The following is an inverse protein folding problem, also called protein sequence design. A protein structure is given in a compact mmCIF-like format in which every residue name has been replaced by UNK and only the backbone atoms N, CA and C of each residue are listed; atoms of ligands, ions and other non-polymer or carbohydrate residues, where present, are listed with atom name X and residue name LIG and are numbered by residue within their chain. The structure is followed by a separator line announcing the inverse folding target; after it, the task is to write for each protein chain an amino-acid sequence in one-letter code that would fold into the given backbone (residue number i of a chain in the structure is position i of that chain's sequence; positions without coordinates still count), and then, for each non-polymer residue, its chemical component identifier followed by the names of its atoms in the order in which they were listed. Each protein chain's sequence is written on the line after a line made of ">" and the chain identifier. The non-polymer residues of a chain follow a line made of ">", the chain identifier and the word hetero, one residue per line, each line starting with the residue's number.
data_IF_634279492641
#
_entry.id   IF_634279492641
#
_cell.length_a   1.000
_cell.length_b   1.000
_cell.length_c   1.000
_cell.angle_alpha   90.00
_cell.angle_beta   90.00
_cell.angle_gamma   90.00
#
_symmetry.space_group_name_H-M   'P 1'
#
loop_
_entity.id
_entity.type
_entity.pdbx_description
1 polymer ?
#
# COMPACT_ATOMS: atom_id res chain seq x y z
N UNK A 1 26.07 27.34 2.73
CA UNK A 1 25.85 25.99 2.12
C UNK A 1 27.28 25.19 2.16
N UNK A 2 28.48 26.08 2.79
CA UNK A 2 29.54 25.58 2.63
C UNK A 2 29.84 25.36 3.85
N UNK A 3 29.67 25.52 4.90
CA UNK A 3 29.84 25.29 6.37
C UNK A 3 29.05 23.69 6.77
N UNK A 4 27.81 23.46 5.83
CA UNK A 4 28.06 22.17 6.16
C UNK A 4 28.47 21.35 5.63
N UNK A 5 28.85 21.34 4.24
CA UNK A 5 29.49 21.10 3.62
C UNK A 5 31.15 20.27 4.37
N UNK A 6 32.29 21.61 4.86
CA UNK A 6 32.77 21.19 5.99
C UNK A 6 32.48 20.99 7.02
N UNK A 7 31.26 20.97 7.51
CA UNK A 7 31.19 19.96 8.95
C UNK A 7 31.09 18.46 8.63
N UNK A 8 30.20 18.13 7.51
CA UNK A 8 30.35 16.59 7.17
C UNK A 8 31.32 16.68 6.79
N UNK A 9 32.62 16.59 5.99
CA UNK A 9 33.70 16.39 5.44
C UNK A 9 34.47 16.38 7.00
N UNK A 10 34.62 16.99 8.39
CA UNK A 10 34.98 16.80 9.13
C UNK A 10 34.39 15.37 9.88
N UNK A 11 33.62 14.40 9.50
CA UNK A 11 33.01 13.51 10.14
C UNK A 11 33.48 12.32 9.15
N UNK A 12 34.47 11.73 10.05
CA UNK A 12 35.01 10.56 9.38
C UNK A 12 34.58 9.62 8.88
N UNK A 13 34.89 9.19 7.75
CA UNK A 13 33.80 8.05 7.07
C UNK A 13 32.98 7.04 7.10
N UNK A 14 32.98 6.68 8.47
CA UNK A 14 32.56 5.57 9.55
C UNK A 14 30.94 6.24 10.01
N UNK A 15 31.53 7.53 10.48
CA UNK A 15 30.25 8.49 11.12
C UNK A 15 29.68 8.76 10.06
N UNK A 16 30.01 9.52 9.10
CA UNK A 16 29.49 9.86 7.65
C UNK A 16 28.10 9.11 7.32
N UNK A 17 28.82 8.00 7.38
CA UNK A 17 27.52 6.81 6.53
C UNK A 17 26.88 6.19 7.21
N UNK A 18 26.91 6.22 8.95
CA UNK A 18 26.33 5.98 9.83
C UNK A 18 24.94 7.27 9.96
N UNK A 19 24.84 7.91 9.91
CA UNK A 19 24.75 9.53 9.41
C UNK A 19 23.47 9.30 8.20
N UNK A 20 23.88 9.08 7.47
CA UNK A 20 22.89 8.47 6.02
C UNK A 20 22.37 7.85 6.23
N UNK A 21 22.59 6.54 6.74
CA UNK A 21 21.70 5.18 7.55
C UNK A 21 20.76 5.63 8.13
N UNK A 22 21.43 6.70 9.34
CA UNK A 22 20.10 6.69 9.93
C UNK A 22 19.15 7.53 9.61
N UNK A 23 19.54 8.67 8.67
CA UNK A 23 18.51 9.56 7.72
C UNK A 23 17.48 8.76 7.01
N UNK A 24 18.27 7.38 6.48
CA UNK A 24 17.08 6.82 5.44
C UNK A 24 16.23 6.06 6.11
N UNK A 25 16.26 5.55 7.70
CA UNK A 25 15.41 4.49 8.41
C UNK A 25 14.52 5.60 8.71
N UNK A 26 15.01 7.03 9.02
CA UNK A 26 14.00 8.06 9.42
C UNK A 26 12.96 8.29 8.62
N UNK A 27 13.35 8.62 7.24
CA UNK A 27 13.05 8.95 6.11
C UNK A 27 11.82 7.61 5.34
N UNK A 28 12.27 6.06 5.83
CA UNK A 28 11.56 5.15 5.78
C UNK A 28 10.29 5.23 6.36
N UNK A 29 10.65 5.68 7.91
CA UNK A 29 9.43 5.12 9.36
C UNK A 29 8.53 6.75 8.85
N UNK A 30 9.08 7.64 8.56
CA UNK A 30 8.37 9.10 8.15
C UNK A 30 7.42 8.77 6.83
N UNK A 31 7.72 8.03 5.57
CA UNK A 31 6.81 7.55 4.95
C UNK A 31 5.97 6.16 5.06
N UNK A 32 6.41 5.46 6.39
CA UNK A 32 5.70 4.41 5.94
C UNK A 32 4.56 4.91 7.03
N UNK A 33 4.35 5.79 8.22
CA UNK A 33 3.78 6.59 9.04
C UNK A 33 2.61 7.41 8.39
N UNK A 34 3.09 8.53 7.21
CA UNK A 34 2.11 8.83 6.28
C UNK A 34 1.32 7.86 5.90
N UNK A 35 1.49 6.97 5.12
CA UNK A 35 0.97 6.44 4.27
C UNK A 35 0.01 5.42 4.76
N UNK A 36 0.57 5.03 5.85
CA UNK A 36 -0.67 4.10 6.91
C UNK A 36 -1.35 5.13 7.33
N UNK A 37 -1.09 6.09 7.88
CA UNK A 37 -2.26 7.27 8.41
C UNK A 37 -2.96 7.53 7.32
N UNK A 38 -2.30 7.73 5.98
CA UNK A 38 -3.49 8.17 4.64
C UNK A 38 -4.51 6.98 4.70
N UNK A 39 -4.27 5.81 4.62
CA UNK A 39 -5.09 4.65 4.40
C UNK A 39 -6.58 4.53 5.51
N UNK A 40 -5.75 4.76 6.42
CA UNK A 40 -7.26 4.78 7.86
C UNK A 40 -8.22 5.51 7.92
N UNK A 41 -7.32 7.14 7.12
CA UNK A 41 -8.48 7.41 6.79
C UNK A 41 -9.82 7.30 5.39
N UNK A 42 -9.51 6.78 5.12
CA UNK A 42 -10.30 5.85 3.62
C UNK A 42 -11.09 5.14 4.15
N UNK A 43 -10.45 4.19 4.82
CA UNK A 43 -11.84 2.72 5.55
C UNK A 43 -12.58 2.76 6.74
N UNK A 44 -12.28 3.95 7.47
CA UNK A 44 -13.70 4.15 8.65
C UNK A 44 -14.51 4.86 8.48
N UNK A 45 -14.43 5.76 7.00
CA UNK A 45 -15.36 6.45 6.92
C UNK A 45 -16.26 6.36 5.39
N UNK A 46 -17.03 5.98 5.17
CA UNK A 46 -18.01 5.93 3.79
C UNK A 46 -18.59 7.64 3.97
N UNK A 47 -18.49 8.53 4.83
CA UNK A 47 -18.56 9.58 5.00
C UNK A 47 -16.71 10.68 5.06
N UNK A 48 -17.02 11.37 4.14
CA UNK A 48 -15.59 11.94 4.80
C UNK A 48 -15.58 12.98 5.93
N UNK A 49 -14.93 12.81 7.10
CA UNK A 49 -15.33 13.03 8.46
C UNK A 49 -14.48 14.92 7.68
N UNK A 50 -15.26 16.17 8.14
CA UNK A 50 -15.25 17.05 7.59
C UNK A 50 -13.98 17.62 8.06
N UNK A 51 -12.92 17.16 9.04
CA UNK A 51 -12.08 17.19 9.74
C UNK A 51 -10.66 17.04 9.77
N UNK A 52 -10.64 16.91 7.89
CA UNK A 52 -9.31 15.95 7.59
C UNK A 52 -8.47 17.31 7.47
N UNK A 53 -7.11 17.50 8.23
CA UNK A 53 -6.59 18.71 8.22
C UNK A 53 -5.92 18.59 6.88
N UNK A 54 -5.04 19.83 6.59
CA UNK A 54 -4.52 20.15 5.46
C UNK A 54 -3.47 18.87 4.79
N UNK A 55 -3.12 18.29 5.63
CA UNK A 55 -1.99 17.23 4.87
C UNK A 55 -2.47 15.91 4.15
N UNK A 56 -3.81 15.58 4.59
CA UNK A 56 -5.07 14.55 3.70
C UNK A 56 -5.39 15.33 2.83
N UNK A 57 -5.84 15.98 2.69
CA UNK A 57 -5.83 17.16 1.28
C UNK A 57 -4.94 17.34 0.27
N UNK A 58 -3.73 17.59 0.70
CA UNK A 58 -2.81 17.47 -0.21
C UNK A 58 -2.64 16.32 -0.58
N UNK A 59 -2.28 15.02 0.18
CA UNK A 59 -1.90 14.06 -0.41
C UNK A 59 -2.95 13.57 -0.92
N UNK A 60 -4.01 13.47 -1.22
CA UNK A 60 -5.58 13.22 -2.30
C UNK A 60 -5.37 13.48 -3.36
N UNK A 61 -5.02 15.05 -3.37
CA UNK A 61 -4.97 15.93 -4.46
C UNK A 61 -3.64 15.62 -5.01
N UNK A 62 -2.62 15.08 -4.81
CA UNK A 62 -1.55 14.84 -5.16
C UNK A 62 -1.70 13.27 -5.91
N UNK A 63 -2.14 12.53 -5.56
CA UNK A 63 -2.70 10.97 -5.64
C UNK A 63 -3.71 11.06 -7.10
N UNK A 64 -4.60 11.93 -6.52
CA UNK A 64 -5.66 11.93 -7.98
C UNK A 64 -5.24 12.78 -8.86
N UNK A 65 -3.90 13.39 -9.15
CA UNK A 65 -3.40 14.23 -9.97
C UNK A 65 -2.77 12.80 -10.89
N UNK A 66 -2.90 13.15 -12.35
CA UNK A 66 -2.13 12.21 -13.43
C UNK A 66 -0.87 12.37 -13.18
N UNK A 67 -0.41 13.21 -12.46
CA UNK A 67 1.26 13.02 -12.07
C UNK A 67 1.71 12.04 -10.72
N UNK A 68 0.52 12.20 -10.29
CA UNK A 68 0.56 12.04 -8.92
C UNK A 68 1.32 10.42 -8.25
N UNK A 69 1.13 9.02 -9.28
CA UNK A 69 2.36 8.15 -9.59
C UNK A 69 3.41 8.22 -10.07
N UNK A 70 3.82 9.19 -10.94
CA UNK A 70 4.90 8.99 -11.32
C UNK A 70 5.54 10.14 -10.02
N UNK A 71 5.53 10.94 -9.80
CA UNK A 71 6.07 11.74 -8.30
C UNK A 71 6.07 10.44 -7.66
N UNK A 72 5.90 9.90 -7.23
CA UNK A 72 5.84 8.86 -6.06
C UNK A 72 7.20 7.34 -6.25
N UNK A 73 6.73 7.31 -7.96
CA UNK A 73 7.96 6.50 -8.32
C UNK A 73 9.21 6.90 -8.45
N UNK A 74 9.39 8.68 -8.80
CA UNK A 74 10.59 9.71 -8.37
C UNK A 74 11.39 9.20 -7.25
N UNK A 75 10.39 9.67 -6.11
CA UNK A 75 10.18 9.79 -4.86
C UNK A 75 11.18 8.26 -4.25
N UNK A 76 10.22 7.39 -4.70
CA UNK A 76 10.59 5.87 -4.17
C UNK A 76 12.15 5.82 -5.27
N UNK A 77 12.19 6.10 -6.54
CA UNK A 77 13.85 5.80 -7.19
C UNK A 77 14.69 6.89 -6.29
N UNK A 78 14.53 7.67 -6.17
CA UNK A 78 15.64 8.68 -5.10
C UNK A 78 16.01 8.25 -3.96
N UNK A 79 14.62 7.69 -3.35
CA UNK A 79 15.25 7.35 -2.08
C UNK A 79 15.77 5.85 -2.11
N UNK A 80 15.67 5.06 -2.70
CA UNK A 80 16.40 3.54 -3.04
C UNK A 80 17.53 3.59 -3.62
N UNK A 81 17.81 4.29 -5.25
CA UNK A 81 19.06 4.47 -5.63
C UNK A 81 19.50 5.93 -5.75
N UNK A 82 19.17 6.81 -5.12
CA UNK A 82 19.41 8.31 -5.53
C UNK A 82 20.24 7.99 -4.15
N UNK A 83 19.99 8.06 -2.86
CA UNK A 83 20.67 7.96 -1.55
C UNK A 83 22.02 7.56 -1.38
N UNK A 84 21.85 5.87 -2.09
CA UNK A 84 22.97 4.78 -2.16
C UNK A 84 24.16 5.63 -3.27
N UNK A 85 23.51 5.98 -4.62
CA UNK A 85 24.72 6.75 -5.43
C UNK A 85 24.77 7.82 -5.00
N UNK A 86 24.30 9.01 -4.42
CA UNK A 86 24.78 9.98 -3.69
C UNK A 86 26.46 9.66 -2.90
N UNK A 87 25.90 8.83 -2.16
CA UNK A 87 27.00 8.42 -1.36
C UNK A 87 28.21 7.89 -2.15
N UNK A 88 27.95 6.91 -3.08
CA UNK A 88 28.82 6.80 -3.88
C UNK A 88 29.66 7.29 -5.30
N UNK A 89 29.02 8.66 -5.43
CA UNK A 89 29.42 9.85 -5.98
C UNK A 89 30.64 10.50 -4.74
N UNK A 90 30.52 10.56 -3.91
CA UNK A 90 30.83 10.95 -2.75
C UNK A 90 32.19 10.33 -2.32
N UNK A 91 33.60 10.46 -2.75
CA UNK A 91 34.71 9.91 -2.88
C UNK A 91 35.30 9.37 -1.82
N UNK A 92 35.06 7.86 -2.03
CA UNK A 92 35.67 7.56 -0.80
C UNK A 92 34.98 7.01 0.60
N UNK A 93 33.55 7.07 0.10
CA UNK A 93 32.59 6.96 1.49
C UNK A 93 32.24 5.61 0.96
N UNK A 94 31.73 5.16 0.15
CA UNK A 94 31.25 3.63 -0.69
C UNK A 94 32.26 3.13 -1.32
N UNK A 95 32.72 2.64 -1.55
CA UNK A 95 33.41 1.18 -2.25
C UNK A 95 32.75 0.21 -3.07
N UNK A 96 32.70 0.51 -4.41
CA UNK A 96 32.00 -0.81 -5.42
C UNK A 96 32.31 -2.53 -4.87
N UNK A 97 33.67 -2.52 -4.24
CA UNK A 97 33.59 -3.81 -3.95
C UNK A 97 32.90 -4.37 -2.32
N UNK A 98 32.27 -3.81 -1.49
CA UNK A 98 31.57 -3.91 -0.74
C UNK A 98 30.28 -3.83 -1.13
N UNK A 99 29.91 -3.13 -2.09
CA UNK A 99 28.30 -3.51 -2.94
C UNK A 99 28.22 -5.00 -3.05
N UNK A 100 29.59 -5.90 -3.51
CA UNK A 100 29.53 -6.96 -4.33
C UNK A 100 29.24 -6.92 -6.15
N UNK A 101 29.62 -5.70 -6.49
CA UNK A 101 29.44 -5.25 -7.94
C UNK A 101 31.14 -6.11 -8.55
N UNK A 102 32.00 -5.85 -7.66
CA UNK A 102 33.21 -6.48 -8.50
C UNK A 102 33.38 -7.61 -8.18
N UNK A 103 32.85 -8.48 -7.51
CA UNK A 103 33.02 -9.71 -6.60
C UNK A 103 34.31 -9.24 -5.75
N UNK A 104 34.61 -10.89 -5.03
CA UNK A 104 35.81 -10.55 -4.64
C UNK A 104 37.21 -9.92 -4.85
N UNK A 105 38.18 -9.70 -4.48
CA UNK A 105 39.48 -8.83 -4.89
C UNK A 105 40.16 -9.74 -5.63
N UNK A 106 40.59 -10.93 -5.43
CA UNK A 106 41.24 -11.54 -5.81
C UNK A 106 41.05 -12.10 -7.37
N UNK A 107 39.93 -11.97 -7.55
CA UNK A 107 39.01 -12.05 -9.32
C UNK A 107 39.27 -11.32 -10.13
N UNK A 108 40.33 -11.62 -11.20
CA UNK A 108 39.93 -10.50 -11.88
C UNK A 108 38.91 -9.31 -12.12
N UNK A 109 38.83 -8.40 -12.22
CA UNK A 109 38.13 -7.05 -12.24
C UNK A 109 36.30 -7.24 -13.23
N UNK A 110 36.10 -8.26 -13.65
CA UNK A 110 34.57 -7.89 -14.00
C UNK A 110 33.50 -7.20 -13.25
N UNK A 111 32.95 -6.52 -13.79
CA UNK A 111 31.80 -5.80 -13.43
C UNK A 111 30.91 -6.37 -13.31
N UNK A 112 30.96 -7.87 -13.42
CA UNK A 112 29.59 -8.69 -12.87
C UNK A 112 30.09 -9.64 -12.02
N UNK A 113 31.59 -9.43 -11.62
CA UNK A 113 31.92 -10.55 -10.44
C UNK A 113 32.10 -11.90 -11.18
N UNK A 114 32.37 -12.06 -12.11
CA UNK A 114 32.28 -13.71 -13.10
C UNK A 114 34.16 -13.84 -13.44
N UNK A 115 35.04 -13.90 -11.96
CA UNK A 115 36.18 -14.57 -12.10
C UNK A 115 36.14 -16.40 -12.06
N UNK A 116 37.11 -16.90 -11.88
CA UNK A 116 37.28 -18.09 -11.95
C UNK A 116 36.42 -19.45 -11.29
N UNK A 117 36.05 -18.54 -9.94
CA UNK A 117 35.01 -19.18 -9.08
C UNK A 117 33.73 -19.02 -9.24
N UNK A 118 33.69 -18.27 -10.76
CA UNK A 118 31.85 -18.01 -11.04
C UNK A 118 31.15 -19.02 -10.78
N UNK A 119 31.59 -20.45 -10.96
CA UNK A 119 30.91 -21.71 -11.34
C UNK A 119 30.26 -22.41 -9.74
N UNK A 120 31.63 -21.75 -8.62
CA UNK A 120 31.36 -22.88 -7.52
C UNK A 120 30.28 -21.67 -7.01
N UNK A 121 30.66 -20.25 -7.38
CA UNK A 121 29.30 -19.20 -6.83
C UNK A 121 28.02 -18.98 -7.18
N UNK A 122 27.79 -19.75 -8.26
CA UNK A 122 26.43 -20.21 -9.02
C UNK A 122 26.16 -21.13 -8.02
N UNK A 123 26.80 -22.61 -8.37
CA UNK A 123 26.02 -23.66 -7.48
C UNK A 123 25.45 -23.25 -5.88
N UNK A 124 26.75 -22.29 -5.17
CA UNK A 124 26.00 -22.37 -4.21
C UNK A 124 24.73 -21.31 -4.01
N UNK A 125 24.68 -20.19 -4.78
CA UNK A 125 23.81 -19.55 -5.25
C UNK A 125 22.06 -20.39 -5.74
N UNK A 126 22.68 -21.21 -6.29
CA UNK A 126 21.26 -22.67 -7.04
C UNK A 126 20.90 -23.47 -5.29
N UNK A 127 22.27 -23.73 -4.73
CA UNK A 127 21.56 -24.25 -3.28
C UNK A 127 20.78 -23.63 -2.28
N UNK A 128 21.27 -22.02 -2.28
CA UNK A 128 20.80 -21.16 -1.23
C UNK A 128 19.29 -21.14 -1.77
N UNK A 129 19.15 -20.64 -3.31
CA UNK A 129 17.71 -20.56 -3.53
C UNK A 129 16.53 -21.88 -3.87
N UNK A 130 17.30 -23.28 -4.24
CA UNK A 130 16.34 -24.17 -3.98
C UNK A 130 15.87 -24.24 -2.52
N UNK A 131 16.81 -24.39 -1.39
CA UNK A 131 16.77 -24.16 0.30
C UNK A 131 15.41 -23.09 0.39
N UNK A 132 15.54 -22.01 -0.22
CA UNK A 132 14.78 -21.01 -0.04
C UNK A 132 13.21 -21.31 -0.44
N UNK A 133 13.63 -21.95 -1.83
CA UNK A 133 11.94 -22.03 -2.73
C UNK A 133 11.49 -23.34 -1.60
N UNK A 134 12.01 -24.23 -0.96
CA UNK A 134 11.58 -25.23 -0.48
C UNK A 134 10.42 -24.53 1.34
N UNK A 135 11.38 -23.74 1.89
CA UNK A 135 11.14 -23.14 2.82
C UNK A 135 9.49 -22.34 2.40
N UNK A 136 9.58 -21.44 1.36
CA UNK A 136 8.40 -20.93 0.98
C UNK A 136 7.52 -22.03 0.90
N UNK A 137 8.06 -22.91 -0.38
CA UNK A 137 6.61 -23.81 -0.53
C UNK A 137 6.25 -24.64 0.85
N UNK A 138 7.14 -24.87 1.90
CA UNK A 138 7.07 -25.41 2.87
C UNK A 138 5.60 -24.53 4.16
N UNK A 139 6.20 -23.35 4.05
CA UNK A 139 5.58 -22.58 4.62
C UNK A 139 4.02 -22.01 4.01
N UNK A 140 3.73 -22.20 2.72
CA UNK A 140 2.28 -21.77 2.37
C UNK A 140 1.77 -23.35 2.44
N UNK A 141 2.32 -24.38 2.55
CA UNK A 141 1.21 -25.44 2.77
C UNK A 141 0.65 -25.80 3.76
N UNK A 142 1.87 -25.46 4.99
CA UNK A 142 1.23 -25.26 6.54
C UNK A 142 0.37 -24.04 6.75
N UNK A 143 -0.15 -22.65 6.08
CA UNK A 143 -0.51 -21.91 6.01
C UNK A 143 -2.27 -22.32 5.31
N UNK A 144 -1.62 -22.96 4.34
CA UNK A 144 -2.60 -24.03 3.58
C UNK A 144 -3.59 -24.53 4.64
N UNK A 145 -2.91 -25.22 5.46
CA UNK A 145 -3.25 -26.15 5.83
C UNK A 145 -4.09 -25.72 7.07
N UNK A 146 -3.45 -24.58 8.25
CA UNK A 146 -4.25 -23.85 9.31
C UNK A 146 -5.52 -23.20 8.78
N UNK A 147 -5.63 -22.59 7.09
CA UNK A 147 -6.49 -21.67 6.64
C UNK A 147 -7.89 -22.65 6.75
N UNK A 148 -7.23 -23.81 6.00
CA UNK A 148 -8.50 -24.77 5.89
C UNK A 148 -9.63 -25.32 6.77
N UNK A 149 -9.20 -25.17 8.04
CA UNK A 149 -9.56 -25.43 9.12
C UNK A 149 -9.75 -24.35 10.11
N UNK A 150 -9.65 -23.19 9.74
CA UNK A 150 -10.52 -21.44 9.97
C UNK A 150 -11.56 -21.10 8.99
N UNK A 151 -12.47 -21.13 9.66
CA UNK A 151 -13.77 -20.96 8.49
C UNK A 151 -13.94 -19.98 7.77
N UNK A 152 -12.82 -19.37 7.88
CA UNK A 152 -12.83 -17.86 7.02
C UNK A 152 -12.45 -17.44 5.79
N UNK A 153 -13.51 -18.42 4.80
CA UNK A 153 -12.52 -18.54 3.04
C UNK A 153 -12.54 -17.23 2.66
N UNK A 154 -12.18 -16.29 2.84
CA UNK A 154 -12.05 -15.16 2.23
C UNK A 154 -10.64 -15.77 1.09
N UNK A 155 -11.39 -14.86 -0.36
CA UNK A 155 -10.33 -14.72 -1.46
C UNK A 155 -9.17 -13.84 -1.13
N UNK A 156 -7.98 -14.20 -1.36
CA UNK A 156 -6.71 -13.34 -1.81
C UNK A 156 -6.72 -12.96 -2.87
N UNK A 157 -7.50 -11.17 -2.90
CA UNK A 157 -7.14 -10.55 -4.22
C UNK A 157 -5.15 -10.24 -4.57
N UNK A 158 -5.96 -11.12 -5.85
CA UNK A 158 -4.55 -11.67 -6.35
C UNK A 158 -3.80 -10.09 -7.18
N UNK A 159 -3.38 -9.18 -6.66
CA UNK A 159 -2.85 -7.78 -7.94
C UNK A 159 -1.82 -8.43 -8.55
N UNK A 160 -2.16 -9.11 -9.69
CA UNK A 160 -1.37 -9.97 -10.56
C UNK A 160 -0.24 -8.91 -11.29
N UNK A 161 -0.05 -8.09 -11.18
CA UNK A 161 1.30 -7.26 -11.45
C UNK A 161 2.79 -7.65 -11.29
N UNK A 162 3.17 -8.38 -12.83
CA UNK A 162 4.77 -8.91 -12.56
C UNK A 162 5.88 -7.88 -12.91
N UNK A 163 5.37 -6.91 -13.65
CA UNK A 163 6.20 -5.31 -13.55
C UNK A 163 7.09 -4.74 -13.02
N UNK A 164 6.26 -4.83 -11.57
CA UNK A 164 6.99 -4.26 -9.74
C UNK A 164 7.99 -5.05 -9.81
N UNK A 165 7.60 -6.51 -10.08
CA UNK A 165 8.79 -7.75 -9.19
C UNK A 165 10.19 -7.08 -9.63
N UNK A 166 10.42 -6.66 -10.94
CA UNK A 166 12.05 -6.35 -10.99
C UNK A 166 12.48 -5.12 -10.28
N UNK A 167 11.53 -4.29 -10.44
CA UNK A 167 12.23 -3.39 -10.31
C UNK A 167 12.33 -2.84 -8.38
N UNK A 168 11.42 -3.57 -7.90
CA UNK A 168 11.26 -3.99 -6.35
C UNK A 168 13.02 -4.54 -5.84
N UNK A 169 12.95 -5.63 -6.59
CA UNK A 169 14.15 -6.85 -6.23
C UNK A 169 15.22 -6.07 -6.51
N UNK A 170 15.28 -4.68 -7.33
CA UNK A 170 16.64 -4.07 -7.76
C UNK A 170 16.75 -2.97 -6.39
N UNK A 171 15.40 -2.49 -6.14
CA UNK A 171 15.39 -1.41 -4.97
C UNK A 171 16.06 -2.03 -3.70
N UNK A 172 15.14 -3.07 -3.25
CA UNK A 172 15.55 -3.97 -2.26
C UNK A 172 17.25 -4.76 -2.51
N UNK A 173 17.56 -5.06 -3.25
CA UNK A 173 18.77 -5.45 -3.32
C UNK A 173 19.59 -4.35 -2.94
N UNK A 174 19.48 -3.04 -3.96
CA UNK A 174 20.79 -1.54 -3.61
C UNK A 174 20.33 -1.21 -1.91
N UNK A 175 18.89 -1.68 -1.27
CA UNK A 175 18.92 -0.84 -0.13
C UNK A 175 19.71 -1.66 0.64
N UNK A 176 19.34 -2.63 1.00
CA UNK A 176 20.20 -3.72 1.44
C UNK A 176 22.14 -3.60 1.44
N UNK A 177 22.46 -3.35 0.58
CA UNK A 177 23.68 -3.47 0.14
C UNK A 177 24.13 -2.35 0.52
N UNK A 178 23.57 -0.88 0.10
CA UNK A 178 23.99 0.38 1.57
C UNK A 178 23.70 -0.32 2.87
N UNK A 179 23.01 -0.53 3.20
CA UNK A 179 22.31 -1.50 5.07
C UNK A 179 23.77 -1.79 5.36
N UNK A 180 24.07 -2.71 4.99
CA UNK A 180 25.26 -3.49 4.88
C UNK A 180 26.60 -3.30 5.34
N UNK A 181 26.87 -1.75 3.66
CA UNK A 181 28.46 -1.04 4.25
C UNK A 181 28.58 -0.33 5.40
N UNK A 182 27.38 0.07 5.99
CA UNK A 182 28.06 0.34 7.61
C UNK A 182 28.40 -0.26 8.81
N UNK A 183 28.02 -1.53 8.46
CA UNK A 183 28.25 -2.24 9.90
C UNK A 183 29.80 -2.80 8.69
N UNK A 184 30.17 -2.65 7.71
CA UNK A 184 31.23 -3.66 7.06
C UNK A 184 32.17 -2.26 7.32
N UNK A 185 32.51 -1.18 6.85
CA UNK A 185 33.18 -0.29 7.84
C UNK A 185 33.46 0.03 9.32
N UNK A 186 32.86 -0.53 9.69
CA UNK A 186 33.21 -0.56 11.24
C UNK A 186 34.08 -2.54 11.73
N UNK A 187 33.42 -2.79 11.58
CA UNK A 187 34.02 -4.40 11.42
C UNK A 187 34.88 -4.65 10.77
N UNK A 188 35.25 -3.85 9.79
CA UNK A 188 36.60 -3.98 9.00
C UNK A 188 36.28 -5.19 8.04
N UNK A 189 37.52 -5.49 6.86
CA UNK A 189 38.02 -5.98 6.23
C UNK A 189 37.83 -7.57 6.33
N UNK A 190 37.29 -8.54 5.66
CA UNK A 190 37.04 -9.51 6.38
C UNK A 190 35.92 -9.93 6.88
N UNK A 191 35.31 -9.22 7.69
CA UNK A 191 33.88 -9.79 7.99
C UNK A 191 32.53 -9.59 7.17
N UNK A 192 32.39 -9.89 6.07
CA UNK A 192 31.62 -9.20 5.08
C UNK A 192 29.67 -10.16 5.07
N UNK A 193 30.40 -11.30 5.66
CA UNK A 193 29.30 -11.98 6.19
C UNK A 193 28.71 -11.61 7.47
N UNK A 194 29.60 -11.19 8.32
CA UNK A 194 28.61 -10.79 9.73
C UNK A 194 28.16 -8.94 9.35
N UNK A 195 28.71 -8.16 8.86
CA UNK A 195 28.21 -6.94 7.70
C UNK A 195 26.81 -7.00 7.07
N UNK A 196 26.72 -8.49 6.27
CA UNK A 196 25.22 -8.53 5.69
C UNK A 196 24.15 -9.20 6.73
N UNK A 197 24.22 -9.85 7.59
CA UNK A 197 23.47 -9.83 8.68
C UNK A 197 23.28 -8.82 9.52
N UNK A 198 24.29 -7.93 9.73
CA UNK A 198 23.70 -6.82 10.37
C UNK A 198 23.24 -5.93 9.67
N UNK A 199 23.44 -5.94 8.21
CA UNK A 199 22.49 -4.96 7.30
C UNK A 199 21.02 -5.70 7.37
N UNK A 200 20.85 -6.92 7.85
CA UNK A 200 19.26 -7.75 8.08
C UNK A 200 18.92 -7.23 9.24
N UNK A 201 19.43 -6.90 10.59
CA UNK A 201 19.04 -6.23 11.52
C UNK A 201 18.50 -5.09 11.31
N UNK A 202 19.63 -4.44 10.59
CA UNK A 202 18.75 -2.42 10.07
C UNK A 202 17.49 -3.04 9.41
N UNK A 203 17.18 -3.54 8.31
CA UNK A 203 16.51 -3.82 7.55
C UNK A 203 15.31 -3.98 8.44
N UNK A 204 15.47 -5.08 9.92
CA UNK A 204 14.38 -5.68 10.51
C UNK A 204 13.95 -4.65 11.25
N UNK A 205 15.27 -3.07 11.92
CA UNK A 205 14.45 -2.56 12.79
C UNK A 205 13.29 -1.58 12.04
N UNK A 206 13.83 -1.37 10.37
CA UNK A 206 12.56 -0.52 9.29
C UNK A 206 11.40 -1.23 9.92
N UNK A 207 11.28 -2.50 8.91
CA UNK A 207 10.24 -3.29 8.66
C UNK A 207 9.13 -3.36 10.90
N UNK A 208 10.12 -3.52 11.41
CA UNK A 208 9.16 -2.83 13.08
C UNK A 208 9.05 -1.78 13.82
N UNK A 209 9.64 -0.99 12.76
CA UNK A 209 8.95 0.70 12.67
C UNK A 209 8.05 1.13 12.09
N UNK A 210 7.22 0.15 10.78
CA UNK A 210 6.37 0.38 10.07
C UNK A 210 5.16 -0.41 10.70
N UNK A 211 4.41 0.31 10.78
CA UNK A 211 2.73 0.33 11.57
C UNK A 211 2.23 -1.37 11.16
N UNK A 212 2.59 -0.78 9.41
CA UNK A 212 1.60 -1.79 8.41
C UNK A 212 2.00 -3.38 8.93
N UNK A 213 3.67 -3.44 9.31
CA UNK A 213 4.54 -4.52 9.39
C UNK A 213 3.72 -5.44 10.75
N UNK A 214 3.28 -4.64 11.39
CA UNK A 214 2.37 -6.02 12.90
C UNK A 214 0.92 -5.70 12.53
N UNK A 215 0.04 -4.98 11.66
CA UNK A 215 -1.02 -4.70 11.47
C UNK A 215 -0.99 -6.08 10.66
N UNK A 216 -0.21 -6.34 9.45
CA UNK A 216 -0.24 -7.58 8.56
C UNK A 216 -0.17 -8.68 9.51
N UNK A 217 0.49 -8.63 10.61
CA UNK A 217 0.93 -9.93 10.96
C UNK A 217 0.23 -10.33 12.00
N UNK A 218 -1.07 -9.60 12.34
CA UNK A 218 -1.93 -10.05 13.11
C UNK A 218 -3.04 -10.30 12.42
N UNK A 219 -2.87 -10.14 11.20
CA UNK A 219 -3.71 -11.10 9.70
C UNK A 219 -3.09 -11.85 9.57
N UNK A 220 -4.04 -13.61 9.75
CA UNK A 220 -3.30 -14.56 9.16
C UNK A 220 -2.96 -14.63 7.35
N UNK A 221 -3.63 -14.23 6.79
CA UNK A 221 -3.84 -14.02 5.36
C UNK A 221 -2.56 -13.23 4.96
N UNK A 222 -2.27 -12.02 5.64
CA UNK A 222 -1.19 -10.57 5.34
C UNK A 222 -0.40 -10.36 5.79
N UNK A 223 -0.06 -11.96 6.78
CA UNK A 223 0.85 -12.05 7.25
C UNK A 223 2.06 -12.70 6.62
N UNK A 224 1.69 -13.13 5.34
CA UNK A 224 2.23 -14.46 4.48
C UNK A 224 3.70 -13.34 3.67
N UNK A 225 2.83 -12.05 3.48
CA UNK A 225 3.48 -11.21 2.85
C UNK A 225 4.80 -10.48 3.55
N UNK A 226 5.02 -10.32 4.51
CA UNK A 226 6.05 -9.88 5.36
C UNK A 226 7.23 -10.85 5.41
N UNK A 227 6.31 -11.95 6.13
CA UNK A 227 7.00 -13.58 6.45
C UNK A 227 7.79 -13.75 5.24
N UNK A 228 7.50 -13.60 3.88
CA UNK A 228 7.68 -14.42 2.70
C UNK A 228 9.36 -13.46 2.18
N UNK A 229 8.97 -12.05 2.84
CA UNK A 229 10.12 -10.60 2.11
C UNK A 229 11.11 -10.98 3.85
N UNK A 230 10.59 -11.60 5.12
CA UNK A 230 11.82 -11.80 5.97
C UNK A 230 12.64 -12.55 5.49
N UNK A 231 12.14 -13.92 4.66
CA UNK A 231 12.91 -15.41 4.51
C UNK A 231 13.63 -15.09 3.45
N UNK A 232 13.55 -14.31 1.79
CA UNK A 232 14.32 -13.69 1.10
C UNK A 232 15.21 -12.64 1.47
N UNK A 233 14.61 -12.00 2.28
CA UNK A 233 16.17 -10.75 3.22
C UNK A 233 17.07 -11.84 3.60
N UNK A 234 16.77 -12.54 4.82
CA UNK A 234 17.77 -13.83 5.37
C UNK A 234 18.37 -14.38 4.31
N UNK A 235 18.32 -14.73 3.32
CA UNK A 235 18.54 -15.80 1.79
C UNK A 235 19.41 -14.85 1.47
N UNK A 236 18.81 -13.55 0.74
CA UNK A 236 20.14 -12.65 0.62
C UNK A 236 21.10 -12.33 1.12
N UNK A 237 20.86 -12.32 2.31
CA UNK A 237 22.34 -12.05 3.45
C UNK A 237 22.92 -13.19 3.06
N UNK A 238 22.36 -14.40 3.61
CA UNK A 238 23.69 -15.50 3.39
C UNK A 238 24.14 -16.03 1.95
N UNK A 239 23.19 -15.50 0.89
CA UNK A 239 23.58 -15.72 -0.51
C UNK A 239 25.06 -14.99 -0.75
N UNK A 240 24.51 -13.65 -0.42
CA UNK A 240 26.15 -12.50 0.13
C UNK A 240 27.74 -13.29 0.89
N UNK A 241 27.11 -13.72 1.98
CA UNK A 241 27.89 -14.29 2.90
C UNK A 241 28.59 -15.37 2.37
N UNK A 242 28.37 -16.24 1.39
CA UNK A 242 28.68 -17.25 0.58
C UNK A 242 29.85 -17.15 -0.74
N UNK A 243 29.14 -15.92 -1.54
CA UNK A 243 29.29 -15.77 -2.62
C UNK A 243 29.95 -14.02 -2.94
N UNK A 244 29.72 -13.25 -2.21
CA UNK A 244 30.02 -11.73 -2.13
C UNK A 244 29.44 -11.49 -3.65
N UNK A 245 28.92 -11.64 -4.57
CA UNK A 245 28.11 -11.16 -5.84
C UNK A 245 26.78 -10.78 -5.87
N UNK A 246 26.22 -8.91 -5.94
CA UNK A 246 25.36 -8.92 -5.43
C UNK A 246 24.26 -9.57 -6.78
N UNK A 247 24.96 -9.58 -8.30
CA UNK A 247 23.97 -9.94 -9.23
C UNK A 247 23.51 -11.00 -9.34
N UNK A 248 24.10 -12.32 -8.83
CA UNK A 248 23.82 -13.76 -8.40
C UNK A 248 22.89 -13.72 -7.54
N UNK A 249 22.44 -12.84 -6.22
CA UNK A 249 21.78 -12.54 -5.45
C UNK A 249 20.47 -12.10 -6.07
N UNK A 250 20.65 -11.06 -6.58
CA UNK A 250 19.51 -10.37 -7.63
C UNK A 250 18.58 -11.21 -7.78
N UNK A 251 19.47 -11.55 -9.07
CA UNK A 251 19.06 -13.33 -10.02
C UNK A 251 18.16 -13.85 -9.22
N UNK A 252 18.61 -14.72 -7.85
CA UNK A 252 18.17 -15.59 -7.27
C UNK A 252 16.68 -15.15 -6.13
N UNK A 253 16.51 -13.64 -5.82
CA UNK A 253 15.92 -13.33 -5.39
C UNK A 253 14.72 -13.05 -6.03
N UNK A 254 15.14 -12.54 -7.75
CA UNK A 254 14.35 -12.55 -8.64
C UNK A 254 13.09 -13.74 -8.94
N UNK A 255 13.84 -14.70 -9.06
CA UNK A 255 13.33 -16.16 -9.21
C UNK A 255 12.62 -16.74 -8.39
N UNK A 256 12.95 -16.51 -7.02
CA UNK A 256 11.92 -16.62 -5.89
C UNK A 256 10.89 -16.23 -5.96
N UNK A 257 11.32 -14.84 -5.97
CA UNK A 257 9.35 -13.54 -6.13
C UNK A 257 8.78 -14.39 -7.36
N UNK A 258 9.51 -14.41 -8.29
CA UNK A 258 8.63 -14.59 -9.34
C UNK A 258 7.96 -15.75 -9.58
N UNK A 259 8.58 -17.23 -8.96
CA UNK A 259 8.44 -18.82 -8.57
C UNK A 259 7.25 -18.37 -7.60
N UNK A 260 7.48 -17.41 -6.71
CA UNK A 260 6.30 -17.48 -5.79
C UNK A 260 4.88 -17.31 -5.92
N UNK A 261 4.88 -16.11 -6.97
CA UNK A 261 3.80 -15.10 -7.47
C UNK A 261 3.01 -15.95 -8.66
N UNK A 262 3.66 -16.33 -9.34
CA UNK A 262 3.00 -17.69 -10.32
C UNK A 262 2.38 -18.67 -9.61
N UNK A 263 2.70 -19.05 -8.80
CA UNK A 263 1.87 -20.27 -8.06
C UNK A 263 0.58 -19.74 -7.19
N UNK A 264 0.78 -18.29 -6.88
CA UNK A 264 -0.52 -17.68 -6.54
C UNK A 264 -1.33 -17.35 -6.70
N UNK A 265 -1.63 -16.87 -8.32
CA UNK A 265 -2.55 -16.41 -9.30
C UNK A 265 -3.17 -17.67 -9.94
N UNK A 266 -2.64 -19.45 -9.31
CA UNK A 266 -3.27 -20.25 -9.74
C UNK A 266 -3.98 -20.90 -8.41
N UNK A 267 -4.57 -20.27 -8.13
CA UNK A 267 -5.50 -20.65 -6.51
C UNK A 267 -6.96 -20.65 -7.60
N UNK A 268 -7.29 -22.23 -7.98
CA UNK A 268 -8.27 -22.40 -8.64
C UNK A 268 -9.96 -21.72 -7.94
N UNK A 269 -10.77 -21.56 -8.82
CA UNK A 269 -12.07 -20.47 -8.24
C UNK A 269 -12.23 -22.08 -7.69
N UNK A 270 -12.27 -21.60 -6.28
CA UNK A 270 -13.66 -22.59 -5.72
C UNK A 270 -14.35 -23.33 -6.39
N UNK A 271 -14.36 -24.89 -6.46
CA UNK A 271 -15.41 -25.58 -6.82
C UNK A 271 -16.69 -25.32 -6.71
N UNK A 272 -17.00 -23.86 -7.36
CA UNK A 272 -18.57 -23.23 -7.43
C UNK A 272 -19.36 -25.02 -6.86
N UNK A 273 -19.44 -24.97 -5.66
CA UNK A 273 -20.73 -25.87 -5.32
C UNK A 273 -22.07 -26.21 -6.24
N UNK A 274 -21.80 -26.90 -7.41
CA UNK A 274 -22.49 -26.78 -8.40
C UNK A 274 -23.63 -28.00 -7.30
N UNK A 275 -24.37 -27.40 -6.98
CA UNK A 275 -25.50 -28.32 -6.17
C UNK A 275 -26.04 -27.82 -4.91
N UNK A 276 -26.86 -26.44 -4.59
CA UNK A 276 -28.02 -26.37 -3.57
C UNK A 276 -27.78 -25.33 -3.41
N UNK A 277 -27.28 -24.08 -3.48
CA UNK A 277 -26.67 -22.84 -3.12
C UNK A 277 -27.42 -21.97 -3.94
N UNK A 278 -27.60 -22.27 -4.97
CA UNK A 278 -27.77 -20.90 -6.12
C UNK A 278 -29.51 -21.40 -6.15
N UNK A 279 -30.04 -22.40 -6.25
CA UNK A 279 -31.57 -22.43 -6.04
C UNK A 279 -32.01 -21.55 -5.12
N UNK A 280 -31.71 -21.60 -3.60
CA UNK A 280 -31.95 -20.83 -2.49
C UNK A 280 -31.73 -19.75 -2.46
N UNK A 281 -30.16 -19.07 -3.29
CA UNK A 281 -30.19 -17.75 -2.97
C UNK A 281 -30.64 -17.08 -4.23
N UNK A 282 -30.93 -17.52 -5.70
CA UNK A 282 -31.82 -17.38 -6.85
C UNK A 282 -33.19 -16.71 -5.81
N UNK A 283 -34.29 -18.03 -5.28
CA UNK A 283 -35.33 -18.14 -4.85
C UNK A 283 -35.31 -16.67 -3.91
N UNK A 284 -34.44 -16.11 -3.12
CA UNK A 284 -34.01 -15.28 -1.86
C UNK A 284 -34.25 -13.66 -2.84
N UNK A 285 -33.24 -13.59 -4.07
CA UNK A 285 -32.95 -12.80 -4.43
C UNK A 285 -34.22 -12.36 -5.17
N UNK A 286 -34.97 -13.51 -5.55
CA UNK A 286 -36.45 -13.09 -6.41
C UNK A 286 -37.49 -12.43 -5.45
N UNK A 287 -37.47 -13.11 -4.25
CA UNK A 287 -38.15 -12.92 -3.04
C UNK A 287 -37.71 -11.66 -2.72
N UNK A 288 -36.56 -10.77 -2.69
CA UNK A 288 -36.30 -9.74 -2.47
C UNK A 288 -36.27 -8.62 -3.55
N UNK A 289 -36.27 -8.63 -4.46
CA UNK A 289 -37.13 -7.86 -5.78
C UNK A 289 -38.53 -7.80 -5.98
N UNK A 290 -38.93 -9.14 -5.53
CA UNK A 290 -40.35 -8.68 -5.55
C UNK A 290 -41.00 -7.91 -4.36
N UNK A 291 -40.66 -7.96 -3.08
CA UNK A 291 -40.50 -6.89 -1.96
C UNK A 291 -40.22 -5.67 -2.10
N UNK A 292 -39.16 -5.66 -2.87
CA UNK A 292 -38.91 -3.95 -3.02
C UNK A 292 -39.73 -3.87 -4.19
N UNK A 293 -39.93 -4.41 -5.41
CA UNK A 293 -40.94 -3.89 -6.20
C UNK A 293 -42.57 -3.31 -5.57
N UNK A 294 -42.96 -3.86 -4.19
CA UNK A 294 -44.21 -4.04 -3.60
C UNK A 294 -43.96 -2.52 -2.79
N UNK A 295 -42.52 -2.43 -2.29
CA UNK A 295 -42.64 -0.94 -1.55
C UNK A 295 -42.44 -0.31 -2.25
N UNK A 296 -41.93 -0.41 -3.71
CA UNK A 296 -41.63 1.19 -4.53
C UNK A 296 -43.27 1.55 -4.52
N UNK A 297 -44.09 0.63 -4.90
CA UNK A 297 -45.62 0.66 -5.47
C UNK A 297 -46.16 1.24 -4.41
N UNK A 298 -45.98 1.02 -2.46
CA UNK A 298 -46.62 1.64 -1.67
C UNK A 298 -46.21 2.89 -1.80
N UNK A 299 -44.97 2.88 -1.98
CA UNK A 299 -44.32 4.68 -1.55
C UNK A 299 -44.85 5.26 -2.88
N UNK A 300 -45.14 4.86 -4.37
CA UNK A 300 -45.98 5.82 -5.56
C UNK A 300 -47.56 5.73 -5.10
N UNK A 301 -47.93 4.81 -4.31
CA UNK A 301 -49.25 5.28 -3.77
C UNK A 301 -49.35 6.60 -3.15
N UNK A 302 -48.90 6.58 -2.06
CA UNK A 302 -48.54 7.53 -0.79
C UNK A 302 -48.40 9.14 -1.14
N UNK A 303 -47.37 8.38 -2.47
CA UNK A 303 -47.06 9.76 -2.53
C UNK A 303 -48.33 10.74 -3.76
N UNK A 304 -48.82 9.85 -4.45
CA UNK A 304 -50.50 9.86 -5.06
C UNK A 304 -51.51 10.36 -4.07
N UNK A 305 -51.52 9.98 -2.72
CA UNK A 305 -52.58 10.13 -2.10
C UNK A 305 -51.96 11.30 -1.70
N UNK A 306 -50.85 12.00 -1.29
CA UNK A 306 -50.11 13.45 -0.37
C UNK A 306 -50.98 14.42 -1.56
N UNK A 307 -50.32 14.12 -3.17
CA UNK A 307 -50.86 14.77 -4.16
C UNK A 307 -51.94 15.45 -3.91
N UNK A 308 -53.13 14.46 -3.95
CA UNK A 308 -54.46 14.48 -4.07
C UNK A 308 -54.67 15.45 -2.77
N UNK A 309 -54.53 15.49 -1.78
CA UNK A 309 -54.15 16.15 -0.78
C UNK A 309 -54.06 17.70 -0.33
N UNK A 310 -53.02 17.74 -0.93
CA UNK A 310 -52.55 18.85 -1.30
C UNK A 310 -53.49 20.04 -2.00
N UNK A 311 -54.41 19.12 -3.27
CA UNK A 311 -55.39 19.41 -4.26
C UNK A 311 -56.17 19.70 -3.64
N UNK A 312 -57.00 19.04 -2.53
CA UNK A 312 -58.60 19.79 -1.93
C UNK A 312 -57.77 20.48 -0.65
N UNK A 313 -56.82 20.25 -0.36
CA UNK A 313 -56.56 21.75 0.54
C UNK A 313 -56.29 23.07 0.05
N UNK A 314 -55.67 23.19 -0.82
CA UNK A 314 -55.67 24.35 -2.26
C UNK A 314 -57.27 24.72 -3.24
N UNK A 315 -57.81 23.86 -3.30
CA UNK A 315 -59.42 24.09 -3.34
C UNK A 315 -60.20 24.84 -2.51
N UNK A 316 -59.57 23.94 -1.25
CA UNK A 316 -60.11 24.40 0.15
C UNK A 316 -60.19 26.04 0.25
N UNK A 317 -58.81 26.15 0.29
CA UNK A 317 -58.09 27.48 0.44
C UNK A 317 -58.76 28.66 -0.93
N UNK A 318 -58.96 28.51 -1.85
CA UNK A 318 -59.66 29.11 -2.68
C UNK A 318 -61.06 29.36 -2.53
N UNK A 319 -61.55 28.46 -2.42
CA UNK A 319 -63.00 28.62 -2.00
C UNK A 319 -63.32 29.41 -1.01
N UNK A 320 -62.16 29.16 0.31
CA UNK A 320 -62.57 30.22 1.07
C UNK A 320 -62.32 31.94 0.93
N UNK A 321 -61.06 32.19 0.41
CA UNK A 321 -60.55 32.93 -0.54
C UNK A 321 -62.12 33.90 -0.84
N UNK A 322 -62.33 33.32 -2.07
CA UNK A 322 -63.90 34.07 -2.57
C UNK A 322 -64.42 34.09 -1.93
N UNK A 323 -65.39 33.30 -0.95
CA UNK A 323 -66.23 34.17 0.44
C UNK A 323 -65.74 34.99 0.93
N UNK A 324 -64.28 35.24 1.52
CA UNK A 324 -63.93 36.04 2.23
C UNK A 324 -64.44 37.44 1.35
N UNK A 325 -64.11 37.38 0.11
CA UNK A 325 -63.92 38.60 -1.14
C UNK A 325 -65.63 39.25 -1.20
N UNK A 326 -66.22 38.38 -1.19
CA UNK A 326 -67.97 38.30 -1.60
C UNK A 326 -68.62 39.23 -0.66
N UNK A 327 -67.91 38.28 1.17
CA UNK A 327 -68.59 39.52 2.12
C UNK A 327 -68.00 40.56 2.22
N UNK A 328 -66.84 40.92 2.14
CA UNK A 328 -66.05 42.47 1.84
C UNK A 328 -66.54 42.99 1.13
N UNK A 329 -66.86 43.03 -0.46
CA UNK A 329 -67.66 43.53 -1.02
C UNK A 329 -69.63 44.15 -0.61
N UNK A 330 -70.00 42.90 -0.23
CA UNK A 330 -71.17 43.62 0.38
C UNK A 330 -71.34 43.99 1.63
N UNK A 331 -70.32 44.22 2.37
CA UNK A 331 -69.57 45.36 3.28
C UNK A 331 -69.54 46.82 3.01
N UNK A 332 -69.01 46.91 1.98
CA UNK A 332 -68.54 48.05 1.44
C UNK A 332 -69.90 49.06 0.92
N UNK A 333 -70.53 48.13 0.74
CA UNK A 333 -71.85 48.93 0.00
C UNK A 333 -72.75 49.79 0.81
N UNK A 334 -72.50 49.26 2.17
CA UNK A 334 -73.36 49.91 2.85
C UNK A 334 -72.82 50.64 3.91
N UNK A 335 -71.55 51.51 3.75
CA UNK A 335 -71.38 51.88 4.53
C UNK A 335 -70.54 53.87 4.07
N UNK A 336 -71.44 54.27 2.42
CA UNK A 336 -71.42 55.17 1.93
C UNK A 336 -72.10 56.31 1.76
N UNK A 337 -73.67 56.25 2.49
CA UNK A 337 -74.35 57.56 2.78
C UNK A 337 -74.28 58.17 4.18
N UNK A 338 -73.87 58.85 4.06
CA UNK A 338 -73.85 60.14 5.38
C UNK A 338 -72.71 60.78 5.74
N UNK A 339 -72.28 61.77 4.35
CA UNK A 339 -71.92 63.41 4.78
C UNK A 339 -71.99 64.03 3.49
N UNK A 340 -73.07 64.42 3.66
CA UNK A 340 -73.25 65.86 3.33
C UNK A 340 -73.45 66.83 3.91
N UNK A 341 -71.96 68.13 3.44
CA UNK A 341 -71.79 69.27 4.50
C UNK A 341 -72.98 70.42 3.85
N UNK A 342 -73.84 71.04 4.81
CA UNK A 342 -74.35 72.27 4.34
C UNK A 342 -72.70 73.27 4.26
N UNK A 343 -73.44 73.76 2.92
CA UNK A 343 -73.31 75.58 3.10
C UNK A 343 -74.24 76.20 2.08
#
# INVERSE_FOLDING_TARGET
>A
MTDFWAWLNGLGARRELALWVAISVLLHTLGALLAWRSRRWTTDAGQPTVDDGWLGNVLQRLRRHWSGPLLLQLVRFAYFLGLPYALLIRRGVLELQPLGLLGPADLDQSVLGWGGEWLIATGRMVAVGLAGALVVLWGRANLRWVMAHTDGGRETEDDGVTGPIVRETIYLQVHWAFYRTAPLLWLGAGNEGWAAFAGVGIVALEAALDPRFWAALGDPDRAIRPLFTGVLCWLSALGFALTRNLWLLAATHMALAWGSQRRLGRAQPAPQRAGGVGDRASAQEEAQDDQRAEDQRRQQADTLQVADDVLVFLTSVRQARRRSRTGAEAGAVGRGRDLRPDL
#
